data_IF_832781700368
#
_entry.id   IF_832781700368
#
_cell.length_a   1.000
_cell.length_b   1.000
_cell.length_c   1.000
_cell.angle_alpha   90.00
_cell.angle_beta   90.00
_cell.angle_gamma   90.00
#
_symmetry.space_group_name_H-M   'P 1'
#
loop_
_entity.id
_entity.type
_entity.pdbx_description
1 polymer ?
#
# COMPACT_ATOMS: atom_id res chain seq x y z
N UNK A 1 -54.30 -47.59 -23.98
CA UNK A 1 -53.80 -47.30 -23.03
C UNK A 1 -52.30 -46.42 -22.89
N UNK A 2 -52.22 -45.15 -23.41
CA UNK A 2 -51.00 -44.89 -22.99
C UNK A 2 -50.86 -43.06 -23.12
N UNK A 3 -51.65 -42.25 -22.69
CA UNK A 3 -51.89 -40.78 -23.11
C UNK A 3 -51.72 -40.05 -21.45
N UNK A 4 -52.02 -40.95 -20.09
CA UNK A 4 -51.74 -40.12 -18.73
C UNK A 4 -50.82 -39.32 -18.22
N UNK A 5 -49.72 -40.67 -19.00
CA UNK A 5 -48.08 -39.84 -18.02
C UNK A 5 -47.26 -38.92 -18.08
N UNK A 6 -47.21 -38.22 -19.70
CA UNK A 6 -46.77 -37.42 -19.97
C UNK A 6 -47.50 -36.54 -19.17
N UNK A 7 -48.50 -35.82 -18.88
CA UNK A 7 -48.98 -34.60 -18.64
C UNK A 7 -48.85 -33.96 -16.94
N UNK A 8 -48.61 -35.40 -16.27
CA UNK A 8 -48.45 -35.18 -14.51
C UNK A 8 -46.81 -34.78 -14.51
N UNK A 9 -45.37 -35.08 -15.16
CA UNK A 9 -44.34 -34.66 -15.09
C UNK A 9 -43.94 -33.36 -15.12
N UNK A 10 -44.79 -32.63 -16.58
CA UNK A 10 -45.22 -31.08 -16.26
C UNK A 10 -45.59 -30.39 -15.46
N UNK A 11 -46.52 -30.72 -14.92
CA UNK A 11 -46.77 -30.03 -13.54
C UNK A 11 -46.07 -30.23 -12.59
N UNK A 12 -45.42 -31.46 -11.96
CA UNK A 12 -44.45 -31.31 -10.58
C UNK A 12 -43.20 -30.78 -11.17
N UNK A 13 -42.55 -30.80 -12.31
CA UNK A 13 -41.62 -29.66 -12.55
C UNK A 13 -41.27 -28.12 -12.25
N UNK A 14 -42.85 -28.05 -12.77
CA UNK A 14 -43.35 -26.17 -12.57
C UNK A 14 -43.47 -25.95 -11.13
N UNK A 15 -44.10 -27.01 -10.47
CA UNK A 15 -44.42 -26.53 -9.06
C UNK A 15 -42.93 -26.43 -8.15
N UNK A 16 -41.96 -27.46 -8.76
CA UNK A 16 -41.03 -27.79 -8.45
C UNK A 16 -39.59 -26.22 -8.41
N UNK A 17 -39.89 -25.71 -9.71
CA UNK A 17 -38.97 -24.65 -10.03
C UNK A 17 -39.80 -23.70 -9.32
N UNK A 18 -41.07 -23.58 -9.32
CA UNK A 18 -41.58 -22.18 -8.53
C UNK A 18 -40.93 -22.23 -7.23
N UNK A 19 -40.87 -23.38 -6.10
CA UNK A 19 -40.21 -23.32 -4.55
C UNK A 19 -39.26 -22.96 -5.31
N UNK A 20 -38.13 -23.24 -6.20
CA UNK A 20 -37.20 -22.88 -6.03
C UNK A 20 -36.69 -21.58 -6.29
N UNK A 21 -37.52 -20.92 -7.13
CA UNK A 21 -37.37 -19.58 -7.75
C UNK A 21 -37.93 -18.54 -6.25
N UNK A 22 -38.86 -19.08 -5.28
CA UNK A 22 -39.30 -19.05 -4.05
C UNK A 22 -38.34 -18.76 -3.07
N UNK A 23 -37.94 -19.43 -2.95
CA UNK A 23 -36.69 -19.64 -2.09
C UNK A 23 -35.37 -18.88 -2.27
N UNK A 24 -35.38 -19.05 -4.04
CA UNK A 24 -34.17 -17.95 -3.68
C UNK A 24 -34.00 -16.48 -3.79
N UNK A 25 -35.57 -15.73 -4.12
CA UNK A 25 -36.31 -15.12 -3.66
C UNK A 25 -36.15 -14.75 -2.24
N UNK A 26 -36.56 -15.68 -1.77
CA UNK A 26 -36.61 -15.48 0.01
C UNK A 26 -35.02 -15.21 0.21
N UNK A 27 -34.49 -15.68 0.32
CA UNK A 27 -32.93 -15.67 0.40
C UNK A 27 -32.07 -14.26 -0.22
N UNK A 28 -32.25 -13.99 -0.82
CA UNK A 28 -32.04 -12.63 -1.94
C UNK A 28 -32.81 -11.49 -0.92
N UNK A 29 -33.71 -11.43 -0.42
CA UNK A 29 -34.70 -10.52 0.46
C UNK A 29 -33.96 -10.33 1.82
N UNK A 30 -33.66 -11.08 2.57
CA UNK A 30 -33.24 -11.89 2.94
C UNK A 30 -31.74 -11.03 3.44
N UNK A 31 -30.76 -11.25 2.55
CA UNK A 31 -29.98 -10.71 2.60
C UNK A 31 -29.58 -9.44 2.04
N UNK A 32 -30.65 -8.71 1.16
CA UNK A 32 -31.04 -7.42 1.23
C UNK A 32 -31.33 -6.18 2.80
N UNK A 33 -32.34 -7.67 3.78
CA UNK A 33 -32.76 -7.15 4.92
C UNK A 33 -30.92 -6.86 5.60
N UNK A 34 -30.54 -7.82 5.98
CA UNK A 34 -29.22 -8.02 6.21
C UNK A 34 -28.50 -6.91 5.86
N UNK A 35 -28.05 -6.93 4.89
CA UNK A 35 -27.25 -5.85 4.62
C UNK A 35 -27.74 -4.11 4.99
N UNK A 36 -28.70 -4.26 4.66
CA UNK A 36 -29.79 -2.83 5.26
C UNK A 36 -29.97 -2.58 6.34
N UNK A 37 -29.87 -3.87 7.44
CA UNK A 37 -30.02 -3.46 8.86
C UNK A 37 -28.46 -3.08 8.94
N UNK A 38 -27.51 -3.48 8.69
CA UNK A 38 -26.16 -3.27 8.63
C UNK A 38 -25.83 -1.88 8.43
N UNK A 39 -25.72 -1.83 7.28
CA UNK A 39 -25.82 -0.53 6.96
C UNK A 39 -26.37 0.68 7.60
N UNK A 40 -27.66 0.49 7.88
CA UNK A 40 -28.36 1.46 8.90
C UNK A 40 -28.29 1.76 10.18
N UNK A 41 -27.67 0.58 11.03
CA UNK A 41 -26.92 0.15 12.16
C UNK A 41 -25.93 0.30 12.24
N UNK A 42 -24.68 0.64 11.25
CA UNK A 42 -23.50 1.06 11.16
C UNK A 42 -23.64 2.70 11.89
N UNK A 43 -23.99 3.11 12.91
CA UNK A 43 -23.14 4.06 13.38
C UNK A 43 -21.94 4.03 13.38
N UNK A 44 -21.05 4.45 12.68
CA UNK A 44 -19.52 5.21 12.69
C UNK A 44 -19.24 5.08 14.30
N UNK A 45 -17.71 4.47 14.60
CA UNK A 45 -17.84 5.02 15.99
C UNK A 45 -17.06 6.23 16.03
N UNK A 46 -17.86 7.55 16.56
CA UNK A 46 -17.45 9.03 16.63
C UNK A 46 -16.46 8.91 16.97
N UNK A 47 -14.92 8.93 16.39
CA UNK A 47 -13.69 9.23 16.95
C UNK A 47 -14.15 10.60 17.22
N UNK A 48 -13.85 11.28 18.35
CA UNK A 48 -13.56 12.55 18.50
C UNK A 48 -12.26 12.69 17.51
N UNK A 49 -12.40 13.90 16.71
CA UNK A 49 -11.06 14.45 15.51
C UNK A 49 -9.72 14.50 16.59
N UNK A 50 -9.29 13.98 16.20
CA UNK A 50 -7.96 14.24 17.04
C UNK A 50 -7.44 15.21 17.02
N UNK A 51 -7.09 15.49 17.94
CA UNK A 51 -6.51 17.20 18.06
C UNK A 51 -5.95 17.57 17.03
N UNK A 52 -5.56 18.53 16.49
CA UNK A 52 -4.72 18.50 15.33
C UNK A 52 -3.52 19.50 15.64
N UNK A 53 -2.72 18.20 15.33
CA UNK A 53 -1.15 19.12 15.68
C UNK A 53 -0.98 19.40 14.75
N UNK A 54 -0.08 20.88 14.93
CA UNK A 54 0.43 21.76 14.16
C UNK A 54 1.98 21.16 14.20
N UNK A 55 2.30 20.49 13.13
CA UNK A 55 3.62 20.12 12.57
C UNK A 55 4.71 21.38 11.81
N UNK A 56 5.15 21.54 12.09
CA UNK A 56 6.68 22.65 11.34
C UNK A 56 7.44 21.84 10.54
N UNK A 57 6.92 21.78 8.82
CA UNK A 57 7.39 20.92 8.17
C UNK A 57 8.31 22.08 7.44
N UNK A 58 9.20 21.95 6.52
CA UNK A 58 10.08 21.96 5.49
C UNK A 58 9.31 22.09 4.58
N UNK A 59 8.34 22.39 4.12
CA UNK A 59 7.50 22.14 2.58
C UNK A 59 8.27 22.04 1.50
N UNK A 60 8.98 23.12 1.63
CA UNK A 60 10.01 23.26 0.39
C UNK A 60 10.90 21.96 0.03
N UNK A 61 11.29 21.25 1.34
CA UNK A 61 12.30 20.45 1.15
C UNK A 61 11.68 18.99 1.10
N UNK A 62 10.14 18.58 1.39
CA UNK A 62 9.71 17.84 1.14
C UNK A 62 9.06 17.52 -0.37
N UNK A 63 9.02 18.58 -0.76
CA UNK A 63 8.21 18.88 -2.29
C UNK A 63 9.47 18.70 -3.67
N UNK A 64 10.35 19.15 -2.87
CA UNK A 64 11.97 18.41 -3.57
C UNK A 64 11.87 17.61 -3.37
N UNK A 65 11.97 16.72 -2.30
CA UNK A 65 12.27 15.44 -2.17
C UNK A 65 11.22 14.46 -2.86
N UNK A 66 10.63 14.96 -2.74
CA UNK A 66 8.95 14.27 -3.67
C UNK A 66 8.97 14.55 -4.96
N UNK A 67 9.61 15.46 -5.51
CA UNK A 67 9.84 15.40 -6.80
C UNK A 67 10.61 14.49 -7.56
N UNK A 68 12.11 14.99 -6.94
CA UNK A 68 13.32 13.68 -7.44
C UNK A 68 13.17 12.60 -6.74
N UNK A 69 12.53 12.16 -6.01
CA UNK A 69 12.05 10.80 -5.97
C UNK A 69 11.18 9.91 -7.13
N UNK A 70 10.04 11.05 -7.76
CA UNK A 70 9.58 10.64 -9.06
C UNK A 70 10.35 10.39 -10.50
N UNK A 71 11.61 11.37 -10.53
CA UNK A 71 12.32 10.93 -11.28
C UNK A 71 13.20 9.98 -11.39
N UNK A 72 13.49 8.98 -10.28
CA UNK A 72 14.19 7.79 -10.51
C UNK A 72 12.97 6.94 -10.84
N UNK A 73 13.31 6.38 -12.21
CA UNK A 73 12.46 5.46 -12.75
C UNK A 73 12.68 4.04 -12.64
N UNK A 74 11.93 3.72 -10.93
CA UNK A 74 11.86 2.59 -10.33
C UNK A 74 10.71 1.82 -11.20
N UNK A 75 10.68 1.45 -12.25
CA UNK A 75 9.72 0.63 -13.06
C UNK A 75 9.93 -0.66 -12.54
N UNK A 76 8.32 -1.27 -12.14
CA UNK A 76 8.27 -3.01 -12.22
C UNK A 76 8.00 -3.09 -13.07
N UNK A 77 8.40 -4.42 -14.03
CA UNK A 77 7.77 -4.73 -15.44
C UNK A 77 6.98 -6.04 -14.72
N UNK A 78 7.66 -6.99 -13.82
CA UNK A 78 7.27 -8.00 -13.76
C UNK A 78 7.75 -8.93 -14.37
N UNK A 79 8.97 -8.82 -15.33
CA UNK A 79 9.70 -9.47 -16.29
C UNK A 79 11.13 -9.98 -15.40
N UNK A 80 11.65 -10.68 -14.95
CA UNK A 80 13.33 -10.84 -14.97
C UNK A 80 14.38 -10.57 -16.08
N UNK A 81 13.69 -10.71 -17.67
CA UNK A 81 14.36 -10.15 -18.86
C UNK A 81 14.30 -8.56 -19.06
N UNK A 82 13.31 -8.19 -18.37
CA UNK A 82 13.52 -6.56 -19.07
C UNK A 82 13.60 -5.97 -17.64
N UNK A 83 13.56 -6.66 -16.12
CA UNK A 83 13.87 -4.97 -14.97
C UNK A 83 15.31 -4.92 -15.54
N UNK A 84 15.13 -3.23 -15.46
CA UNK A 84 16.10 -2.93 -15.16
C UNK A 84 16.49 -2.51 -13.22
N UNK A 85 17.53 -3.14 -12.71
CA UNK A 85 17.52 -2.91 -11.31
C UNK A 85 18.41 -1.49 -10.98
N UNK A 86 19.28 -0.93 -11.99
CA UNK A 86 19.82 0.20 -11.61
C UNK A 86 19.07 1.46 -10.84
N UNK A 87 17.73 1.98 -11.48
CA UNK A 87 17.23 2.96 -10.81
C UNK A 87 16.81 2.47 -9.29
N UNK A 88 16.60 1.16 -8.89
CA UNK A 88 16.12 0.85 -7.56
C UNK A 88 17.23 1.12 -6.79
N UNK A 89 18.72 0.33 -7.42
CA UNK A 89 20.03 1.04 -6.65
C UNK A 89 20.14 2.50 -6.32
N UNK A 90 20.18 3.52 -7.76
CA UNK A 90 19.83 4.67 -7.33
C UNK A 90 19.09 5.55 -6.11
N UNK A 91 17.87 4.49 -5.79
CA UNK A 91 16.64 4.88 -5.41
C UNK A 91 17.47 5.05 -3.77
N UNK A 92 17.76 3.31 -3.42
CA UNK A 92 18.30 3.46 -2.19
C UNK A 92 19.28 4.30 -2.00
N UNK A 93 20.33 4.21 -2.99
CA UNK A 93 21.80 5.76 -2.43
C UNK A 93 20.88 6.85 -2.39
N UNK A 94 20.48 7.16 -2.90
CA UNK A 94 19.51 9.33 -3.08
C UNK A 94 18.97 8.94 -1.36
N UNK A 95 18.33 7.55 -1.32
CA UNK A 95 17.42 7.99 -0.06
C UNK A 95 19.09 8.10 1.39
N UNK A 96 19.97 7.46 1.34
CA UNK A 96 21.20 7.57 1.97
C UNK A 96 21.56 9.06 2.31
N UNK A 97 21.67 9.20 1.00
CA UNK A 97 22.33 10.52 0.93
C UNK A 97 21.31 11.85 1.15
N UNK A 98 19.81 11.64 0.90
CA UNK A 98 18.67 12.61 1.28
C UNK A 98 18.53 12.27 2.77
N UNK A 99 18.68 11.41 3.09
CA UNK A 99 17.89 11.57 4.76
C UNK A 99 19.16 10.57 6.08
N UNK A 100 20.18 11.51 5.47
CA UNK A 100 21.30 11.09 6.64
C UNK A 100 21.17 10.68 7.97
N UNK A 101 20.20 11.54 8.46
CA UNK A 101 19.93 10.87 10.21
C UNK A 101 19.18 9.99 10.45
N UNK A 102 18.08 9.48 9.39
CA UNK A 102 17.63 8.12 9.26
C UNK A 102 18.27 7.10 9.45
N UNK A 103 19.71 7.21 8.28
CA UNK A 103 20.57 5.97 8.29
C UNK A 103 21.25 6.18 8.94
N UNK A 104 21.87 7.22 9.81
CA UNK A 104 22.63 6.60 10.82
C UNK A 104 21.61 6.61 12.08
N UNK A 105 20.76 7.04 12.38
CA UNK A 105 20.14 6.78 13.53
C UNK A 105 19.26 4.91 13.39
N UNK A 106 18.87 4.52 12.34
CA UNK A 106 17.89 3.32 12.30
C UNK A 106 18.88 2.55 11.74
N UNK A 107 18.94 0.67 11.76
CA UNK A 107 19.93 0.19 11.07
C UNK A 107 19.21 -0.70 9.98
N UNK A 108 19.74 -0.22 8.62
CA UNK A 108 18.96 -1.12 7.37
C UNK A 108 19.41 -1.99 7.02
N UNK A 109 18.72 -2.91 6.67
CA UNK A 109 18.59 -3.87 5.65
C UNK A 109 18.13 -4.23 4.83
N UNK A 110 18.96 -4.48 3.60
CA UNK A 110 18.18 -4.90 1.86
C UNK A 110 17.90 -6.07 2.15
N UNK A 111 16.79 -6.32 1.55
CA UNK A 111 15.69 -7.43 1.34
C UNK A 111 15.63 -8.00 0.00
N UNK A 112 16.50 -9.05 -0.67
CA UNK A 112 16.43 -9.13 -2.36
C UNK A 112 17.12 -8.12 -2.92
N UNK A 113 18.07 -7.48 -2.39
CA UNK A 113 18.88 -6.39 -2.94
C UNK A 113 18.71 -4.94 -2.72
N UNK A 114 16.88 -4.96 -2.67
CA UNK A 114 16.56 -3.36 -3.25
C UNK A 114 15.38 -3.26 -1.94
N UNK A 115 14.67 -3.87 -1.33
CA UNK A 115 13.86 -3.98 0.01
C UNK A 115 14.60 -3.06 0.52
N UNK A 116 14.16 -1.97 1.13
CA UNK A 116 14.39 -1.74 2.26
C UNK A 116 13.66 -1.84 4.05
N UNK A 117 14.66 -2.36 4.86
CA UNK A 117 14.02 -2.84 5.98
C UNK A 117 15.07 -1.50 7.10
N UNK A 118 13.81 -0.63 7.17
CA UNK A 118 14.73 0.31 8.76
C UNK A 118 14.22 -0.05 9.63
N UNK A 119 14.87 -0.59 11.07
CA UNK A 119 14.83 -0.95 12.44
C UNK A 119 15.30 0.35 12.87
N UNK A 120 14.06 1.18 13.61
CA UNK A 120 14.16 1.78 14.88
C UNK A 120 13.93 1.11 16.39
N UNK A 121 15.07 1.11 17.23
CA UNK A 121 15.09 0.48 18.34
C UNK A 121 14.25 1.24 19.19
N UNK A 122 13.18 1.02 19.97
CA UNK A 122 12.64 1.44 20.70
C UNK A 122 13.10 1.04 22.11
N UNK A 123 12.48 2.03 22.77
CA UNK A 123 12.84 1.97 24.73
C UNK A 123 12.89 0.62 25.38
N UNK A 124 11.39 0.42 25.11
CA UNK A 124 10.92 -0.94 25.65
C UNK A 124 10.30 -2.00 24.94
N UNK A 125 11.91 -3.14 24.93
CA UNK A 125 11.56 -4.23 23.77
C UNK A 125 11.00 -5.51 24.01
N UNK A 126 9.68 -5.15 25.34
CA UNK A 126 9.07 -6.23 25.89
C UNK A 126 7.35 -5.77 25.00
N UNK A 127 7.57 -4.86 24.38
CA UNK A 127 6.13 -4.35 23.77
C UNK A 127 6.25 -4.65 21.89
N UNK A 128 5.04 -5.25 21.97
CA UNK A 128 5.28 -5.88 20.13
C UNK A 128 5.70 -4.26 19.09
N UNK A 129 6.07 -4.51 18.36
CA UNK A 129 6.52 -3.85 17.48
C UNK A 129 5.76 -3.09 16.90
N UNK A 130 5.90 -2.23 15.83
CA UNK A 130 4.78 -1.89 14.74
C UNK A 130 5.76 -1.47 13.28
N UNK A 131 4.86 -2.03 12.16
CA UNK A 131 5.75 -2.31 10.84
C UNK A 131 4.85 -0.75 10.29
N UNK A 132 5.53 -0.47 10.10
CA UNK A 132 4.91 0.89 8.58
C UNK A 132 5.58 0.44 7.32
N UNK A 133 4.53 0.13 6.41
CA UNK A 133 4.67 0.28 5.12
C UNK A 133 4.55 0.66 3.91
N UNK A 134 5.75 1.16 2.91
CA UNK A 134 5.21 1.66 1.82
C UNK A 134 6.00 0.87 0.76
N UNK A 135 5.88 0.90 -0.88
CA UNK A 135 6.31 0.51 -1.73
C UNK A 135 6.93 2.13 -2.74
N UNK A 136 8.37 1.67 -3.40
CA UNK A 136 8.82 2.89 -4.12
C UNK A 136 8.99 2.22 -5.41
N UNK A 137 8.67 1.19 -5.61
CA UNK A 137 8.17 0.62 -6.80
C UNK A 137 7.06 1.56 -7.79
N UNK A 138 7.13 1.54 -9.13
CA UNK A 138 6.02 1.44 -9.95
C UNK A 138 5.63 1.29 -11.41
N UNK A 139 4.20 0.94 -11.17
CA UNK A 139 3.90 0.96 -12.87
C UNK A 139 4.36 1.34 -14.01
N UNK A 140 4.65 0.81 -15.00
CA UNK A 140 5.18 1.53 -16.40
C UNK A 140 4.00 2.07 -16.93
N UNK A 141 4.70 2.54 -17.49
CA UNK A 141 3.26 3.65 -18.49
C UNK A 141 2.80 3.37 -19.57
N UNK A 142 1.28 2.93 -19.82
CA UNK A 142 0.86 2.56 -21.09
C UNK A 142 1.09 3.08 -22.11
N UNK A 143 1.76 2.18 -23.34
CA UNK A 143 2.30 2.36 -24.33
C UNK A 143 1.58 3.58 -25.33
N UNK A 144 1.93 4.33 -25.72
CA UNK A 144 1.15 5.48 -26.49
C UNK A 144 0.41 6.33 -25.81
N UNK A 145 0.50 6.30 -24.45
CA UNK A 145 -0.07 6.81 -23.87
C UNK A 145 0.87 8.50 -23.13
N UNK A 146 1.67 8.26 -23.43
CA UNK A 146 2.49 9.19 -22.81
C UNK A 146 2.01 10.83 -22.70
N UNK A 147 1.77 10.82 -24.17
CA UNK A 147 0.93 12.06 -24.49
C UNK A 147 0.09 12.64 -23.87
N UNK A 148 -0.87 11.72 -23.04
CA UNK A 148 -2.46 12.15 -22.30
C UNK A 148 -1.87 12.66 -21.08
N UNK A 149 -0.21 12.63 -20.65
CA UNK A 149 0.16 13.54 -19.47
C UNK A 149 0.34 14.92 -19.51
N UNK A 150 -0.44 15.46 -18.43
CA UNK A 150 -0.50 17.03 -18.47
C UNK A 150 1.21 17.41 -18.56
N UNK A 151 2.03 16.69 -17.95
CA UNK A 151 3.43 16.80 -17.61
C UNK A 151 3.96 15.24 -17.49
N UNK A 152 5.15 15.04 -18.29
CA UNK A 152 6.07 14.06 -18.35
C UNK A 152 5.71 13.27 -17.15
N UNK A 153 5.77 11.95 -17.30
CA UNK A 153 5.00 10.96 -16.20
C UNK A 153 6.57 11.06 -15.29
N UNK A 154 7.63 10.66 -15.12
CA UNK A 154 9.03 11.34 -14.93
C UNK A 154 9.38 12.51 -14.45
N UNK A 155 8.51 13.22 -14.48
CA UNK A 155 9.61 15.02 -14.68
C UNK A 155 9.57 15.13 -13.08
N UNK A 156 8.70 14.99 -11.91
CA UNK A 156 8.17 15.31 -10.97
C UNK A 156 8.10 17.15 -10.98
N UNK A 157 7.37 17.71 -12.38
CA UNK A 157 7.08 18.57 -11.98
C UNK A 157 5.97 19.26 -10.82
N UNK A 158 6.85 20.69 -10.27
CA UNK A 158 5.97 20.96 -9.37
C UNK A 158 4.89 22.25 -9.89
N UNK A 159 3.98 22.13 -9.90
CA UNK A 159 3.11 23.11 -9.91
C UNK A 159 1.58 22.93 -9.94
N UNK A 160 0.85 24.54 -9.85
CA UNK A 160 -0.50 25.25 -9.50
C UNK A 160 -0.58 23.91 -8.19
N UNK A 161 0.42 23.73 -6.98
CA UNK A 161 0.26 23.46 -5.67
C UNK A 161 0.33 21.53 -5.96
N UNK A 162 0.70 21.18 -6.69
CA UNK A 162 0.63 19.42 -6.65
C UNK A 162 1.82 19.31 -7.26
N UNK A 163 3.01 18.12 -6.85
CA UNK A 163 3.66 17.06 -7.80
C UNK A 163 3.39 16.42 -8.73
N UNK A 164 3.67 16.33 -9.89
CA UNK A 164 3.16 15.94 -10.76
C UNK A 164 3.74 14.64 -11.19
N UNK A 165 3.69 13.43 -11.37
CA UNK A 165 4.46 12.32 -11.69
C UNK A 165 4.06 11.21 -11.95
N UNK A 166 4.53 10.05 -12.19
CA UNK A 166 3.83 8.17 -11.67
C UNK A 166 4.55 8.22 -10.49
N UNK A 167 4.64 7.20 -9.39
CA UNK A 167 5.07 7.55 -8.41
C UNK A 167 4.43 8.52 -7.20
N UNK A 168 3.82 9.32 -7.54
CA UNK A 168 3.59 10.73 -6.80
C UNK A 168 2.27 10.30 -5.53
N UNK A 169 1.16 9.80 -5.73
CA UNK A 169 -0.09 8.95 -5.02
C UNK A 169 0.25 7.94 -4.61
N UNK A 170 0.97 6.92 -5.98
CA UNK A 170 1.07 5.37 -5.48
C UNK A 170 2.61 4.73 -6.17
N UNK A 171 3.62 4.80 -4.58
CA UNK A 171 3.37 5.05 -3.40
C UNK A 171 4.60 5.72 -2.88
N UNK A 172 5.18 6.47 -3.86
CA UNK A 172 6.58 7.79 -3.21
C UNK A 172 6.24 8.36 -2.09
N UNK A 173 4.97 8.58 -2.05
CA UNK A 173 4.67 9.55 -1.17
C UNK A 173 4.33 9.12 0.42
N UNK A 174 4.29 7.99 0.20
CA UNK A 174 4.07 7.17 1.47
C UNK A 174 5.77 6.81 2.45
N UNK A 175 6.16 6.69 1.14
CA UNK A 175 8.35 6.60 1.55
C UNK A 175 8.41 8.21 1.78
N UNK A 176 8.20 8.78 1.30
CA UNK A 176 8.52 9.93 1.32
C UNK A 176 8.03 10.83 2.80
N UNK A 177 6.77 10.61 3.08
CA UNK A 177 5.89 10.86 4.10
C UNK A 177 6.48 10.56 5.59
N UNK A 178 6.74 9.02 5.51
CA UNK A 178 7.59 8.29 6.48
C UNK A 178 8.65 8.73 7.06
N UNK A 179 9.81 9.02 5.95
CA UNK A 179 11.31 9.36 6.05
C UNK A 179 10.99 10.93 6.56
N UNK A 180 10.48 12.00 6.04
CA UNK A 180 10.20 13.18 6.70
C UNK A 180 9.83 12.75 7.73
N UNK A 181 8.85 12.40 8.36
CA UNK A 181 8.06 12.42 9.87
C UNK A 181 9.60 11.43 10.51
N UNK A 182 10.23 10.70 10.14
CA UNK A 182 10.90 9.66 11.25
C UNK A 182 12.51 11.13 11.29
N UNK A 183 12.96 11.59 10.21
CA UNK A 183 13.95 12.81 10.32
C UNK A 183 13.39 13.85 11.17
N UNK A 184 12.53 14.55 11.24
CA UNK A 184 11.84 15.61 12.44
C UNK A 184 11.49 15.14 13.40
N UNK A 185 11.36 13.70 14.03
CA UNK A 185 11.01 13.18 15.13
C UNK A 185 12.81 13.16 15.99
N UNK A 186 13.26 12.76 15.10
CA UNK A 186 15.37 12.81 15.10
C UNK A 186 15.84 13.64 15.95
N UNK A 187 15.66 14.76 14.80
CA UNK A 187 15.72 16.18 14.91
C UNK A 187 15.47 17.08 16.37
N UNK A 188 13.54 16.16 16.72
CA UNK A 188 13.72 16.66 17.73
C UNK A 188 13.79 15.93 19.49
N UNK A 189 14.28 14.74 19.32
CA UNK A 189 15.21 13.88 20.01
C UNK A 189 14.38 13.14 20.47
N UNK A 190 13.59 12.54 19.84
CA UNK A 190 12.34 11.52 19.71
C UNK A 190 12.76 10.31 20.33
N UNK A 191 12.42 9.43 21.11
CA UNK A 191 12.83 8.00 21.09
C UNK A 191 11.40 7.19 21.28
N UNK A 192 11.41 5.95 20.46
CA UNK A 192 10.15 5.26 20.30
C UNK A 192 9.84 4.27 21.82
N UNK A 193 8.75 4.53 22.17
CA UNK A 193 9.10 3.18 23.41
C UNK A 193 8.88 2.12 22.83
N UNK A 194 8.05 1.79 21.41
CA UNK A 194 8.29 -0.01 20.62
C UNK A 194 8.99 0.61 19.59
N UNK A 195 9.90 -0.97 19.07
CA UNK A 195 10.75 -0.71 18.01
C UNK A 195 9.42 -0.60 16.49
N UNK A 196 10.01 0.34 16.39
CA UNK A 196 9.21 0.55 14.82
C UNK A 196 10.04 0.03 13.52
N UNK A 197 9.53 -0.35 12.45
CA UNK A 197 10.06 -0.89 11.23
C UNK A 197 9.64 -0.20 10.27
N UNK A 198 10.38 0.36 9.43
CA UNK A 198 10.16 0.77 7.98
C UNK A 198 10.39 0.15 6.91
N UNK A 199 9.32 -0.33 6.21
CA UNK A 199 9.63 -1.23 5.04
C UNK A 199 8.94 -0.92 3.92
N UNK A 200 10.27 -0.66 3.16
CA UNK A 200 9.74 0.17 1.49
C UNK A 200 10.23 -0.94 0.49
N UNK A 201 9.08 -1.75 -0.19
CA UNK A 201 9.22 -2.83 -1.09
C UNK A 201 9.58 -1.99 -2.53
N UNK A 202 10.25 -3.22 -3.50
CA UNK A 202 10.62 -2.98 -4.75
C UNK A 202 9.92 -3.73 -6.12
N UNK A 203 9.10 -4.07 -5.32
CA UNK A 203 8.52 -5.00 -6.15
C UNK A 203 6.47 -5.56 -5.82
N UNK A 204 6.11 -4.35 -5.44
CA UNK A 204 4.55 -4.45 -4.85
C UNK A 204 3.57 -4.23 -6.46
N UNK A 205 3.63 -3.86 -7.30
CA UNK A 205 3.34 -3.54 -8.15
C UNK A 205 3.22 -4.93 -9.07
N UNK A 206 4.02 -5.63 -8.64
CA UNK A 206 4.32 -6.77 -9.72
C UNK A 206 3.81 -8.51 -8.55
N UNK A 207 3.36 -7.78 -7.22
CA UNK A 207 2.71 -9.07 -6.43
C UNK A 207 3.83 -8.77 -5.02
N UNK A 208 4.84 -8.33 -5.04
CA UNK A 208 5.56 -8.13 -3.48
C UNK A 208 6.55 -9.42 -3.17
N UNK A 209 6.60 -10.17 -3.71
CA UNK A 209 7.16 -11.97 -3.86
C UNK A 209 8.52 -11.50 -3.20
N UNK A 210 9.16 -10.65 -3.53
CA UNK A 210 10.79 -10.61 -3.34
C UNK A 210 10.77 -9.58 -2.15
N UNK A 211 10.30 -8.21 -2.19
CA UNK A 211 9.94 -7.47 -0.91
C UNK A 211 9.27 -7.89 -0.04
N UNK A 212 7.82 -7.60 0.29
CA UNK A 212 7.23 -7.59 1.15
C UNK A 212 7.14 -9.01 1.83
N UNK A 213 6.89 -9.76 0.70
CA UNK A 213 7.30 -11.40 1.31
C UNK A 213 8.28 -11.86 2.16
N UNK A 214 9.76 -11.30 1.31
CA UNK A 214 11.21 -11.23 2.01
C UNK A 214 11.06 -10.97 3.04
N UNK A 215 10.46 -9.31 3.29
CA UNK A 215 10.58 -8.92 4.78
C UNK A 215 10.09 -9.65 5.97
N UNK A 216 8.70 -10.24 5.76
CA UNK A 216 7.80 -11.24 6.59
C UNK A 216 8.20 -12.11 6.58
N UNK A 217 9.08 -13.22 5.73
CA UNK A 217 9.50 -14.45 6.49
C UNK A 217 10.85 -13.79 6.70
N UNK A 218 12.37 -12.74 6.62
CA UNK A 218 13.00 -12.17 7.49
C UNK A 218 12.98 -11.57 9.02
N UNK A 219 11.44 -10.61 9.40
CA UNK A 219 11.43 -10.87 10.63
C UNK A 219 10.50 -12.16 11.15
N UNK A 220 9.93 -13.08 10.29
CA UNK A 220 9.66 -14.36 11.36
C UNK A 220 10.74 -14.54 11.62
N UNK A 221 11.39 -15.07 11.09
CA UNK A 221 12.89 -15.80 10.87
C UNK A 221 13.99 -15.40 12.36
N UNK A 222 13.62 -14.04 12.84
CA UNK A 222 13.82 -13.20 13.39
C UNK A 222 13.01 -13.57 15.35
N UNK A 223 12.03 -14.21 15.10
CA UNK A 223 10.81 -14.21 16.02
C UNK A 223 10.02 -13.19 16.53
N UNK A 224 10.11 -11.93 15.52
CA UNK A 224 9.53 -10.81 15.67
C UNK A 224 8.16 -11.02 15.29
N UNK A 225 6.82 -10.80 16.04
CA UNK A 225 5.84 -10.67 16.00
C UNK A 225 5.06 -9.05 16.24
N UNK A 226 4.15 -8.41 15.35
CA UNK A 226 3.76 -7.59 14.61
C UNK A 226 2.29 -7.82 16.09
#
# INVERSE_FOLDING_TARGET
>A
MGVSLLNSNKHIHNSQMRKILLSLGLVLCLLIAVLLVRTLSFSGASSELPEMVSVDVDEERVVQNMSRAIQIQTVSTGDPETQETAPFAEYVAWTRETYPEVHEQLGLELIAEHSMLFTWAGSNTDLKPILLTAHYDVVPIAPGSEGDWSYPPFSGTVTGGYVWGRGALDDKSGVIAMLEAVTLLIEQGFTPERTIYLSFGHDEEVGGNLGAKGITEHLRSQGVQL
#
